data_IF_266303305565
#
_entry.id   IF_266303305565
#
_cell.length_a   1.000
_cell.length_b   1.000
_cell.length_c   1.000
_cell.angle_alpha   90.00
_cell.angle_beta   90.00
_cell.angle_gamma   90.00
#
_symmetry.space_group_name_H-M   'P 1'
#
loop_
_entity.id
_entity.type
_entity.pdbx_description
1 polymer ?
#
# COMPACT_ATOMS: atom_id res chain seq x y z
N UNK A 1 47.37 -69.46 49.55
CA UNK A 1 47.46 -68.17 50.40
C UNK A 1 47.56 -67.04 49.06
N UNK A 2 47.05 -65.86 49.57
CA UNK A 2 47.03 -64.43 48.84
C UNK A 2 48.07 -64.27 47.17
N UNK A 3 47.54 -63.50 46.27
CA UNK A 3 46.90 -62.18 46.22
C UNK A 3 46.70 -61.54 44.86
N UNK A 4 45.58 -61.17 44.90
CA UNK A 4 45.42 -59.80 44.11
C UNK A 4 44.70 -60.30 42.22
N UNK A 5 43.26 -59.59 42.27
CA UNK A 5 42.51 -59.49 41.52
C UNK A 5 43.29 -57.90 40.35
N UNK A 6 43.31 -58.06 39.56
CA UNK A 6 43.29 -56.91 38.07
C UNK A 6 41.78 -56.86 37.56
N UNK A 7 41.48 -55.77 37.52
CA UNK A 7 40.63 -54.84 36.94
C UNK A 7 41.09 -54.64 35.59
N UNK A 8 40.02 -55.24 34.10
CA UNK A 8 40.18 -54.77 32.57
C UNK A 8 39.68 -53.61 32.97
N UNK A 9 39.83 -52.24 32.14
CA UNK A 9 39.44 -51.14 31.90
C UNK A 9 39.39 -51.13 30.53
N UNK A 10 37.85 -51.10 30.29
CA UNK A 10 37.73 -50.72 28.68
C UNK A 10 37.60 -49.29 28.29
N UNK A 11 38.39 -48.82 27.50
CA UNK A 11 38.60 -47.67 26.68
C UNK A 11 37.99 -47.33 25.50
N UNK A 12 36.58 -46.68 25.47
CA UNK A 12 35.65 -46.63 24.36
C UNK A 12 36.21 -45.45 23.59
N UNK A 13 36.80 -45.59 22.25
CA UNK A 13 37.24 -44.37 21.50
C UNK A 13 36.49 -43.58 20.73
N UNK A 14 35.93 -42.52 20.96
CA UNK A 14 35.19 -41.45 19.85
C UNK A 14 35.50 -41.13 19.18
N UNK A 15 34.75 -41.44 17.93
CA UNK A 15 34.94 -41.22 16.50
C UNK A 15 33.94 -39.39 16.19
N UNK A 16 35.14 -38.28 16.03
CA UNK A 16 34.76 -37.20 15.75
C UNK A 16 34.56 -37.23 13.95
N UNK A 17 33.11 -37.06 13.77
CA UNK A 17 33.05 -36.73 12.07
C UNK A 17 32.89 -35.46 11.89
N UNK A 18 33.50 -35.06 11.30
CA UNK A 18 33.75 -33.48 10.61
C UNK A 18 32.15 -33.49 9.43
N UNK A 19 31.33 -33.25 9.71
CA UNK A 19 30.60 -33.07 8.53
C UNK A 19 30.87 -31.63 7.95
N UNK A 20 31.14 -31.59 6.60
CA UNK A 20 31.61 -30.31 5.95
C UNK A 20 30.22 -29.69 5.70
N UNK A 21 29.50 -28.75 5.89
CA UNK A 21 28.75 -28.54 5.48
C UNK A 21 28.77 -27.49 4.51
N UNK A 22 27.70 -27.71 3.28
CA UNK A 22 28.30 -27.18 2.02
C UNK A 22 27.22 -25.72 2.69
N UNK A 23 27.95 -24.91 2.86
CA UNK A 23 27.19 -23.42 2.45
C UNK A 23 26.96 -23.45 0.87
N UNK A 24 25.95 -23.34 0.84
CA UNK A 24 25.13 -23.07 -0.44
C UNK A 24 25.30 -21.22 -0.43
N UNK A 25 26.12 -20.36 -0.73
CA UNK A 25 26.63 -19.48 -1.32
C UNK A 25 25.53 -19.01 -1.90
N UNK A 26 24.40 -18.16 -1.54
CA UNK A 26 23.64 -17.53 -2.65
C UNK A 26 24.82 -17.09 -2.92
N UNK A 27 24.74 -16.74 -4.42
CA UNK A 27 25.19 -15.86 -5.60
C UNK A 27 24.97 -14.70 -5.41
N UNK A 28 25.00 -14.13 -4.59
CA UNK A 28 25.04 -12.51 -4.36
C UNK A 28 25.22 -12.21 -5.87
N UNK A 29 24.11 -12.15 -6.72
CA UNK A 29 24.59 -11.36 -7.80
C UNK A 29 24.32 -9.87 -7.82
N UNK A 30 25.61 -9.50 -7.69
CA UNK A 30 26.21 -8.19 -7.92
C UNK A 30 25.37 -7.81 -9.12
N UNK A 31 24.21 -6.69 -8.75
CA UNK A 31 23.84 -6.30 -10.22
C UNK A 31 24.51 -5.49 -10.90
N UNK A 32 25.09 -5.28 -12.14
CA UNK A 32 25.61 -4.47 -13.10
C UNK A 32 24.91 -3.52 -13.30
N UNK A 33 24.16 -2.92 -11.97
CA UNK A 33 22.91 -1.91 -12.03
C UNK A 33 24.54 -0.59 -11.89
N UNK A 34 23.80 0.37 -13.25
CA UNK A 34 24.52 1.45 -12.57
C UNK A 34 23.31 2.81 -11.73
N UNK A 35 24.12 3.60 -10.68
CA UNK A 35 23.13 4.75 -10.32
C UNK A 35 23.37 6.15 -10.73
N UNK A 36 22.21 5.92 -11.15
CA UNK A 36 22.29 7.93 -11.46
C UNK A 36 21.73 8.51 -10.02
N UNK A 37 21.68 9.79 -10.30
CA UNK A 37 21.80 10.68 -8.92
C UNK A 37 20.76 12.36 -9.56
N UNK A 38 20.02 12.52 -9.03
CA UNK A 38 19.14 13.97 -9.16
C UNK A 38 19.01 14.65 -8.30
N UNK A 39 19.90 15.90 -8.10
CA UNK A 39 19.75 16.96 -7.02
C UNK A 39 19.91 17.89 -7.69
N UNK A 40 18.69 18.47 -6.93
CA UNK A 40 18.47 20.27 -7.60
C UNK A 40 19.15 21.28 -7.00
N UNK A 41 19.45 21.09 -5.51
CA UNK A 41 20.29 21.68 -4.28
C UNK A 41 22.12 21.81 -4.92
N UNK A 42 22.44 20.93 -5.76
CA UNK A 42 23.47 20.48 -5.57
C UNK A 42 24.13 21.58 -6.63
N UNK A 43 25.49 22.75 -6.35
CA UNK A 43 25.81 23.52 -7.53
C UNK A 43 26.55 23.15 -8.48
N UNK A 44 26.71 21.58 -8.57
CA UNK A 44 27.36 21.01 -9.86
C UNK A 44 26.52 19.86 -10.75
N UNK A 45 24.65 20.55 -10.51
CA UNK A 45 23.60 20.09 -11.63
C UNK A 45 23.96 20.06 -12.64
N UNK A 46 23.43 19.08 -13.99
CA UNK A 46 23.25 19.23 -15.05
C UNK A 46 22.63 18.19 -15.71
N UNK A 47 21.68 18.52 -16.59
CA UNK A 47 20.45 18.07 -17.41
C UNK A 47 21.54 17.34 -18.39
N UNK A 48 21.78 17.90 -18.97
CA UNK A 48 22.86 16.87 -20.23
C UNK A 48 24.07 16.45 -19.49
N UNK A 49 24.55 16.12 -18.27
CA UNK A 49 25.96 15.90 -17.24
C UNK A 49 25.50 14.47 -17.49
N UNK A 50 26.30 13.52 -17.05
CA UNK A 50 26.38 11.66 -16.67
C UNK A 50 25.32 11.26 -15.54
N UNK A 51 24.71 12.52 -14.89
CA UNK A 51 23.87 11.70 -13.72
C UNK A 51 24.77 11.19 -12.46
N UNK A 52 26.00 11.16 -12.49
CA UNK A 52 27.01 10.71 -11.73
C UNK A 52 26.42 11.26 -10.33
N UNK A 53 27.67 11.12 -9.38
CA UNK A 53 27.40 11.52 -8.04
C UNK A 53 27.99 13.11 -7.57
N UNK A 54 29.15 13.39 -8.53
CA UNK A 54 29.79 14.56 -8.60
C UNK A 54 29.11 15.16 -9.08
N UNK A 55 28.06 15.06 -10.10
CA UNK A 55 27.65 15.81 -11.20
C UNK A 55 25.95 14.73 -11.76
N UNK A 56 25.17 15.10 -10.74
CA UNK A 56 23.55 14.70 -10.67
C UNK A 56 23.21 14.94 -11.89
N UNK A 57 21.78 14.82 -12.23
CA UNK A 57 20.94 15.70 -13.06
C UNK A 57 19.92 16.43 -12.13
N UNK A 58 20.08 18.00 -12.76
CA UNK A 58 19.18 18.97 -12.23
C UNK A 58 17.53 18.42 -11.66
N UNK A 59 17.17 17.73 -12.90
CA UNK A 59 15.60 17.37 -12.88
C UNK A 59 15.66 15.58 -13.44
N UNK A 60 14.68 15.38 -12.92
CA UNK A 60 14.37 13.80 -12.46
C UNK A 60 13.75 13.60 -14.30
N UNK A 61 13.53 14.18 -15.31
CA UNK A 61 13.40 13.63 -16.48
C UNK A 61 14.47 13.33 -17.28
N UNK A 62 15.38 13.51 -17.33
CA UNK A 62 16.91 13.64 -17.94
C UNK A 62 17.37 12.19 -17.13
N UNK A 63 17.19 12.27 -15.94
CA UNK A 63 17.68 10.58 -15.08
C UNK A 63 16.64 9.70 -15.82
N UNK A 64 15.29 10.03 -15.81
CA UNK A 64 14.47 9.07 -16.06
C UNK A 64 14.56 8.05 -17.49
N UNK A 65 14.59 8.91 -18.37
CA UNK A 65 15.28 9.12 -19.75
C UNK A 65 16.61 8.05 -20.38
N UNK A 66 17.99 8.47 -19.11
CA UNK A 66 18.75 7.98 -19.30
C UNK A 66 18.51 6.38 -18.65
N UNK A 67 17.63 6.09 -17.53
CA UNK A 67 17.37 5.02 -16.84
C UNK A 67 17.65 3.41 -17.22
N UNK A 68 18.09 2.41 -17.97
CA UNK A 68 18.01 1.36 -18.27
C UNK A 68 17.92 0.17 -17.48
N UNK A 69 17.75 -1.06 -17.74
CA UNK A 69 17.73 -2.01 -16.82
C UNK A 69 18.81 -2.31 -15.69
N UNK A 70 18.13 -2.15 -14.20
CA UNK A 70 19.14 -2.23 -13.17
C UNK A 70 19.64 -0.71 -12.95
N UNK A 71 18.77 0.09 -13.28
CA UNK A 71 19.57 1.52 -12.65
C UNK A 71 18.90 1.49 -11.83
N UNK A 72 19.94 2.20 -10.60
CA UNK A 72 19.10 3.10 -9.48
C UNK A 72 19.27 4.48 -9.16
N UNK A 73 18.10 5.02 -9.53
CA UNK A 73 18.03 6.96 -9.76
C UNK A 73 18.01 7.12 -8.13
N UNK A 74 18.88 7.81 -7.31
CA UNK A 74 18.95 8.07 -5.82
C UNK A 74 18.50 9.80 -6.42
N UNK A 75 17.51 10.13 -5.76
CA UNK A 75 16.96 11.44 -5.83
C UNK A 75 16.96 12.34 -4.64
N UNK A 76 17.23 13.43 -4.25
CA UNK A 76 17.57 13.81 -3.12
C UNK A 76 16.32 15.15 -3.04
N UNK A 77 16.32 15.22 -1.93
CA UNK A 77 14.90 16.34 -1.24
C UNK A 77 15.71 17.31 -2.26
N UNK A 78 14.60 18.04 -2.48
CA UNK A 78 14.81 19.13 -3.33
C UNK A 78 13.84 20.57 -2.97
N UNK A 79 13.31 21.26 -4.18
CA UNK A 79 12.81 22.52 -4.02
C UNK A 79 11.41 22.00 -4.32
N UNK A 80 11.59 21.46 -5.48
CA UNK A 80 10.22 20.81 -6.03
C UNK A 80 10.80 20.87 -7.45
N UNK A 81 10.76 18.61 -7.78
CA UNK A 81 11.27 18.53 -8.91
C UNK A 81 9.69 18.71 -10.33
N UNK A 82 10.10 19.28 -11.19
CA UNK A 82 9.51 19.18 -12.37
C UNK A 82 8.57 17.77 -12.63
N UNK A 83 7.68 17.77 -13.12
CA UNK A 83 6.59 16.84 -13.80
C UNK A 83 7.43 15.81 -14.36
N UNK A 84 7.10 14.21 -14.42
CA UNK A 84 8.25 13.41 -15.04
C UNK A 84 6.98 12.29 -15.42
N UNK A 85 7.26 12.04 -16.80
CA UNK A 85 6.78 10.90 -17.65
C UNK A 85 8.48 9.40 -17.42
N UNK A 86 8.09 8.49 -16.97
CA UNK A 86 8.86 7.42 -16.32
C UNK A 86 8.52 6.62 -17.81
N UNK A 87 9.13 5.83 -18.70
CA UNK A 87 9.41 5.11 -19.54
C UNK A 87 9.86 4.11 -19.77
N UNK A 88 11.08 3.93 -18.11
CA UNK A 88 11.82 2.95 -18.72
C UNK A 88 11.61 1.40 -18.51
N UNK A 89 11.98 0.55 -18.64
CA UNK A 89 11.59 -0.38 -19.24
C UNK A 89 13.07 -1.44 -18.02
N UNK A 90 12.59 -2.09 -17.04
CA UNK A 90 13.60 -3.22 -16.13
C UNK A 90 13.19 -4.56 -17.05
N UNK A 91 13.49 -5.27 -16.08
CA UNK A 91 13.31 -6.85 -15.93
C UNK A 91 13.08 -7.29 -14.92
N UNK A 92 12.32 -8.29 -14.53
CA UNK A 92 12.78 -9.58 -13.24
C UNK A 92 13.75 -9.31 -12.40
N UNK A 93 14.98 -9.29 -13.08
CA UNK A 93 16.07 -9.81 -12.46
C UNK A 93 16.84 -8.12 -12.42
N UNK A 94 16.45 -7.17 -12.92
CA UNK A 94 16.92 -6.34 -13.28
C UNK A 94 16.07 -5.08 -12.98
N UNK A 95 15.32 -4.56 -12.44
CA UNK A 95 14.11 -3.54 -12.18
C UNK A 95 15.04 -1.97 -12.53
N UNK A 96 14.32 -1.12 -12.83
CA UNK A 96 14.87 0.24 -12.16
C UNK A 96 14.33 0.86 -11.12
N UNK A 97 14.90 1.18 -10.16
CA UNK A 97 14.17 2.45 -9.10
C UNK A 97 14.71 3.71 -9.59
N UNK A 98 13.32 4.23 -8.99
CA UNK A 98 13.85 5.58 -8.33
C UNK A 98 13.46 5.62 -6.83
N UNK A 99 14.82 5.74 -6.39
CA UNK A 99 14.43 5.93 -4.44
C UNK A 99 14.61 7.71 -4.19
N UNK A 100 13.41 8.10 -3.78
CA UNK A 100 13.53 9.45 -2.88
C UNK A 100 14.35 9.66 -1.44
N UNK A 101 13.81 8.34 -0.44
CA UNK A 101 14.21 8.37 0.83
C UNK A 101 13.63 6.84 1.01
N UNK A 102 13.35 6.95 2.77
CA UNK A 102 12.70 5.80 3.81
C UNK A 102 11.21 5.92 3.89
N UNK A 103 10.90 7.25 3.24
CA UNK A 103 9.68 7.66 3.43
C UNK A 103 9.34 9.06 3.02
N UNK A 104 7.93 9.38 2.27
CA UNK A 104 7.60 10.42 1.94
C UNK A 104 8.16 11.41 2.87
N UNK A 105 7.94 11.96 4.06
CA UNK A 105 8.53 13.18 4.62
C UNK A 105 9.29 13.72 4.99
N UNK A 106 11.18 12.80 4.27
CA UNK A 106 12.10 12.87 4.03
C UNK A 106 12.52 13.38 2.40
N UNK A 107 11.15 12.67 1.47
CA UNK A 107 11.46 12.40 0.01
C UNK A 107 10.93 13.95 -0.75
N UNK A 108 11.74 13.35 -1.73
CA UNK A 108 11.75 14.65 -2.96
C UNK A 108 10.23 15.22 -3.31
N UNK A 109 9.97 16.14 -3.52
CA UNK A 109 8.59 16.50 -4.12
C UNK A 109 8.68 16.79 -5.32
N UNK A 110 7.73 16.23 -6.08
CA UNK A 110 6.91 16.30 -7.82
C UNK A 110 5.90 17.37 -7.56
N UNK A 111 5.95 17.98 -8.27
CA UNK A 111 4.94 19.34 -8.63
C UNK A 111 4.42 19.80 -9.53
N UNK A 112 3.10 19.56 -9.62
CA UNK A 112 2.68 19.74 -11.12
C UNK A 112 1.01 21.04 -10.74
N UNK A 113 1.25 22.26 -11.32
CA UNK A 113 0.87 23.77 -10.94
C UNK A 113 -0.19 24.14 -12.18
N UNK A 114 0.08 23.55 -13.09
CA UNK A 114 -0.27 23.90 -14.47
C UNK A 114 -1.70 23.64 -14.84
N UNK A 115 -2.35 22.49 -14.04
CA UNK A 115 -4.21 22.15 -14.24
C UNK A 115 -4.10 21.34 -15.70
N UNK A 116 -2.78 20.76 -16.17
CA UNK A 116 -2.77 20.21 -17.25
C UNK A 116 -2.06 18.44 -17.27
N UNK A 117 -1.00 18.77 -16.78
CA UNK A 117 0.04 17.86 -16.99
C UNK A 117 -0.07 16.77 -15.36
N UNK A 118 0.15 15.29 -15.13
CA UNK A 118 0.39 15.06 -13.71
C UNK A 118 1.55 14.97 -13.53
N UNK A 119 1.59 15.12 -11.89
CA UNK A 119 3.23 15.27 -11.45
C UNK A 119 3.72 13.86 -11.90
N UNK A 120 3.67 12.88 -11.71
CA UNK A 120 4.06 11.63 -12.29
C UNK A 120 3.46 10.44 -13.07
N UNK A 121 3.71 10.04 -14.37
CA UNK A 121 3.01 9.04 -15.14
C UNK A 121 3.74 8.05 -15.58
N UNK A 122 3.74 6.95 -14.95
CA UNK A 122 4.15 5.41 -16.28
C UNK A 122 3.17 5.67 -17.57
N UNK A 123 4.67 5.73 -18.34
CA UNK A 123 3.77 5.13 -19.64
C UNK A 123 4.36 4.29 -21.08
N UNK A 124 3.59 3.30 -20.40
CA UNK A 124 4.56 1.89 -21.41
C UNK A 124 5.92 1.20 -20.50
N UNK A 125 5.88 1.85 -19.37
CA UNK A 125 6.71 1.51 -18.34
C UNK A 125 6.52 -0.27 -17.81
N UNK A 126 7.93 -0.78 -17.88
CA UNK A 126 8.21 -2.41 -17.20
C UNK A 126 9.22 -2.61 -16.10
N UNK A 127 8.71 -2.89 -14.89
CA UNK A 127 9.64 -3.29 -14.10
C UNK A 127 9.83 -2.06 -13.38
N UNK A 128 9.31 -1.20 -12.93
CA UNK A 128 10.02 0.15 -12.43
C UNK A 128 9.21 0.11 -11.03
N UNK A 129 9.90 0.28 -9.78
CA UNK A 129 9.71 0.73 -8.01
C UNK A 129 10.03 2.48 -8.10
N UNK A 130 8.97 3.01 -7.25
CA UNK A 130 9.40 4.17 -7.33
C UNK A 130 8.86 4.40 -5.84
N UNK A 131 9.63 4.66 -4.84
CA UNK A 131 9.29 4.57 -3.05
C UNK A 131 10.19 6.29 -2.42
N UNK A 132 8.92 6.55 -1.91
CA UNK A 132 9.78 7.96 -1.03
C UNK A 132 9.28 9.08 -1.53
N UNK A 133 8.28 9.14 -2.16
CA UNK A 133 8.18 10.51 -3.02
C UNK A 133 6.99 11.03 -2.57
N UNK A 134 7.24 12.43 -2.77
CA UNK A 134 5.89 13.60 -2.26
C UNK A 134 5.30 14.12 -3.57
N UNK A 135 4.36 13.76 -4.36
CA UNK A 135 4.08 14.28 -5.65
C UNK A 135 2.78 14.76 -5.32
N UNK A 136 2.25 16.06 -6.26
CA UNK A 136 1.08 16.90 -6.05
C UNK A 136 1.26 17.48 -7.35
N UNK A 137 -0.41 16.94 -7.97
CA UNK A 137 -0.86 17.71 -9.39
C UNK A 137 -1.85 18.71 -8.53
N UNK A 138 -2.74 19.66 -9.40
CA UNK A 138 -3.78 20.61 -9.55
C UNK A 138 -4.59 20.53 -10.61
N UNK A 139 -5.72 20.38 -10.05
CA UNK A 139 -6.70 19.71 -11.40
C UNK A 139 -6.81 18.44 -12.16
N UNK A 140 -5.93 17.82 -12.40
CA UNK A 140 -5.85 16.62 -12.90
C UNK A 140 -5.12 15.65 -12.28
N UNK A 141 -4.93 14.38 -12.54
CA UNK A 141 -4.85 13.16 -11.34
C UNK A 141 -3.04 13.27 -11.19
N UNK A 142 -2.87 13.14 -10.03
CA UNK A 142 -1.42 13.22 -9.42
C UNK A 142 -0.32 12.12 -10.24
N UNK A 143 -0.99 10.75 -10.46
CA UNK A 143 -0.65 9.55 -10.82
C UNK A 143 -1.53 8.91 -11.64
N UNK A 144 -0.69 8.80 -13.24
CA UNK A 144 -1.39 8.46 -14.05
C UNK A 144 -0.02 7.05 -14.53
N UNK A 145 -0.72 5.72 -14.67
CA UNK A 145 -0.44 4.60 -15.16
C UNK A 145 -1.29 3.95 -16.65
N UNK A 146 -0.42 4.25 -17.76
CA UNK A 146 -1.30 4.07 -18.81
C UNK A 146 -0.31 2.82 -19.31
N UNK A 147 -0.67 1.49 -20.04
CA UNK A 147 0.00 0.45 -20.70
C UNK A 147 0.49 0.11 -20.01
N UNK A 148 1.30 0.02 -18.68
CA UNK A 148 2.42 -0.41 -17.93
C UNK A 148 2.36 -1.87 -17.31
N UNK A 149 3.37 -2.49 -16.79
CA UNK A 149 3.33 -3.53 -16.36
C UNK A 149 4.26 -3.61 -14.86
N UNK A 150 3.95 -4.11 -14.20
CA UNK A 150 4.88 -4.79 -12.92
C UNK A 150 5.60 -3.26 -12.76
N UNK A 151 4.22 -2.45 -11.73
CA UNK A 151 4.82 -0.57 -11.61
C UNK A 151 4.77 -0.99 -9.99
N UNK A 152 5.68 -1.16 -9.23
CA UNK A 152 5.61 -0.80 -7.91
C UNK A 152 5.57 0.67 -7.22
N UNK A 153 4.27 1.33 -6.49
CA UNK A 153 4.97 2.79 -5.98
C UNK A 153 4.42 2.41 -4.46
N UNK A 154 5.73 2.81 -3.64
CA UNK A 154 6.16 2.33 -1.97
C UNK A 154 5.96 3.92 -1.41
N UNK A 155 5.45 3.67 -0.11
CA UNK A 155 5.74 4.31 0.91
C UNK A 155 5.85 6.16 0.52
N UNK A 156 4.96 6.41 -0.66
CA UNK A 156 4.99 8.12 -1.56
C UNK A 156 3.14 8.61 -0.75
N UNK A 157 3.41 10.12 -0.96
CA UNK A 157 2.77 10.28 -0.58
C UNK A 157 1.49 11.14 -1.62
N UNK A 158 0.55 10.67 -2.45
CA UNK A 158 0.02 11.60 -3.71
C UNK A 158 -1.04 11.86 -3.33
N UNK A 159 -1.10 13.64 -3.21
CA UNK A 159 -2.09 14.73 -2.93
C UNK A 159 -2.40 15.44 -4.58
N UNK A 160 -3.90 15.28 -4.54
CA UNK A 160 -4.46 15.82 -5.53
C UNK A 160 -5.32 17.44 -4.71
N UNK A 161 -5.13 18.74 -5.75
CA UNK A 161 -5.50 19.79 -5.39
C UNK A 161 -6.69 20.15 -6.38
N UNK A 162 -7.79 19.32 -5.97
CA UNK A 162 -9.43 19.41 -7.42
C UNK A 162 -10.32 19.90 -6.33
N UNK A 163 -11.19 21.69 -7.12
CA UNK A 163 -12.34 22.24 -6.34
C UNK A 163 -13.44 20.84 -5.49
N UNK A 164 -13.50 21.88 -4.54
CA UNK A 164 -14.84 21.04 -3.82
C UNK A 164 -15.50 20.10 -4.54
N UNK A 165 -16.27 18.95 -3.99
CA UNK A 165 -17.34 18.39 -4.62
C UNK A 165 -16.76 18.11 -6.07
N UNK A 166 -15.51 17.85 -6.29
CA UNK A 166 -14.96 16.66 -7.72
C UNK A 166 -15.13 15.67 -7.32
N UNK A 167 -15.53 15.04 -9.09
CA UNK A 167 -14.71 13.38 -9.02
C UNK A 167 -13.97 12.93 -9.75
N UNK A 168 -12.90 13.64 -10.20
CA UNK A 168 -11.58 13.90 -10.62
C UNK A 168 -10.48 12.65 -9.56
N UNK A 169 -10.12 11.81 -10.23
CA UNK A 169 -9.27 10.98 -9.32
C UNK A 169 -7.89 11.83 -9.46
N UNK A 170 -6.81 11.04 -7.93
CA UNK A 170 -5.68 11.14 -7.58
C UNK A 170 -4.90 10.05 -8.52
N UNK A 171 -5.46 8.86 -8.65
CA UNK A 171 -4.22 8.14 -9.47
C UNK A 171 -5.64 7.40 -10.49
N UNK A 172 -5.33 7.31 -11.71
CA UNK A 172 -5.58 6.63 -12.37
C UNK A 172 -4.95 5.66 -13.27
N UNK A 173 -5.30 4.35 -13.36
CA UNK A 173 -5.08 3.36 -13.88
C UNK A 173 -5.41 2.58 -15.39
N UNK A 174 -5.39 2.49 -16.33
CA UNK A 174 -5.85 2.29 -17.66
C UNK A 174 -6.37 0.90 -18.00
N UNK A 175 -6.95 0.54 -18.72
CA UNK A 175 -7.64 -1.08 -18.98
C UNK A 175 -6.37 -1.49 -19.85
N UNK A 176 -5.21 -1.13 -20.06
CA UNK A 176 -4.05 -1.89 -20.70
C UNK A 176 -3.12 -2.05 -19.52
N UNK A 177 -2.86 -2.35 -18.48
CA UNK A 177 -2.09 -1.95 -17.19
C UNK A 177 -2.38 -3.21 -16.18
N UNK A 178 -1.17 -3.93 -15.95
CA UNK A 178 -1.28 -5.17 -14.77
C UNK A 178 0.10 -5.42 -14.19
N UNK A 179 -0.56 -6.23 -13.23
CA UNK A 179 0.58 -6.53 -12.26
C UNK A 179 0.96 -4.77 -11.23
N UNK A 180 0.08 -3.80 -10.90
CA UNK A 180 0.50 -2.99 -9.87
C UNK A 180 0.66 -3.50 -8.66
N UNK A 181 1.41 -2.49 -8.11
CA UNK A 181 1.66 -2.76 -6.29
C UNK A 181 1.55 -0.74 -5.92
N UNK A 182 0.28 -0.58 -5.85
CA UNK A 182 0.72 0.34 -4.88
C UNK A 182 0.70 0.05 -3.18
N UNK A 183 1.44 0.67 -2.11
CA UNK A 183 2.05 0.29 -0.88
C UNK A 183 2.06 1.42 -0.22
N UNK A 184 1.85 1.16 1.23
CA UNK A 184 1.68 2.27 2.15
C UNK A 184 1.54 3.47 1.64
N UNK A 185 0.59 4.23 0.86
CA UNK A 185 0.39 4.97 0.35
C UNK A 185 -0.18 5.78 1.74
N UNK A 186 -0.27 7.44 1.31
CA UNK A 186 -0.94 8.80 1.80
C UNK A 186 -1.48 9.16 0.29
N UNK A 187 -2.82 9.66 0.57
CA UNK A 187 -3.34 9.49 -0.32
C UNK A 187 -4.45 10.55 0.38
N UNK A 188 -3.96 11.90 0.56
CA UNK A 188 -4.68 12.98 1.22
C UNK A 188 -5.38 13.36 -0.26
N UNK A 189 -6.74 13.72 0.14
CA UNK A 189 -7.64 14.36 -1.08
C UNK A 189 -8.35 15.44 -0.53
N UNK A 190 -9.10 16.55 -1.24
CA UNK A 190 -9.95 17.67 -0.54
C UNK A 190 -11.19 16.99 -1.00
N UNK A 191 -11.69 16.22 -2.44
CA UNK A 191 -12.88 15.71 -2.90
C UNK A 191 -12.48 14.79 -3.84
N UNK A 192 -12.80 14.13 -4.67
CA UNK A 192 -12.87 13.11 -5.62
C UNK A 192 -12.88 11.69 -5.28
N UNK A 193 -12.18 11.24 -6.04
CA UNK A 193 -11.46 9.41 -5.91
C UNK A 193 -10.12 9.63 -5.61
N UNK A 194 -9.65 8.92 -4.73
CA UNK A 194 -8.10 8.25 -4.50
C UNK A 194 -7.59 7.34 -5.53
N UNK A 195 -8.68 6.36 -6.07
CA UNK A 195 -8.19 5.66 -7.13
C UNK A 195 -9.23 5.94 -7.89
N UNK A 196 -9.15 5.68 -9.40
CA UNK A 196 -9.86 4.97 -10.29
C UNK A 196 -9.49 3.91 -11.34
N UNK A 197 -9.89 2.88 -11.17
CA UNK A 197 -9.31 1.74 -12.17
C UNK A 197 -10.00 1.14 -13.33
N UNK A 198 -9.42 1.32 -14.96
CA UNK A 198 -10.17 1.06 -15.34
C UNK A 198 -10.33 -0.36 -16.17
N UNK A 199 -11.93 -0.88 -16.91
CA UNK A 199 -12.14 -1.93 -17.22
C UNK A 199 -11.40 -2.23 -18.28
N UNK A 200 -10.49 -3.47 -17.99
CA UNK A 200 -9.46 -4.47 -18.29
C UNK A 200 -8.04 -4.38 -17.22
N UNK A 201 -7.75 -3.42 -16.46
CA UNK A 201 -6.69 -3.58 -15.37
C UNK A 201 -6.45 -5.14 -14.82
N UNK A 202 -5.87 -5.15 -14.66
CA UNK A 202 -5.40 -6.80 -13.92
C UNK A 202 -4.41 -6.97 -13.13
N UNK A 203 -4.47 -7.59 -12.14
CA UNK A 203 -3.33 -7.90 -10.79
C UNK A 203 -2.76 -6.26 -10.51
N UNK A 204 -3.92 -5.99 -9.47
CA UNK A 204 -3.59 -4.42 -9.08
C UNK A 204 -4.01 -4.76 -7.29
N UNK A 205 -2.23 -4.34 -6.34
CA UNK A 205 -2.94 -4.90 -5.40
C UNK A 205 -2.70 -3.35 -4.98
N UNK A 206 -3.48 -2.97 -3.98
CA UNK A 206 -3.21 -1.72 -2.72
C UNK A 206 -3.25 -2.30 -1.73
N UNK A 207 -2.11 -1.87 -0.72
CA UNK A 207 -2.06 -2.54 0.64
C UNK A 207 -0.99 -1.37 1.57
N UNK A 208 -2.23 -1.48 2.79
CA UNK A 208 -1.55 -0.46 3.78
C UNK A 208 -1.42 1.28 3.82
N UNK A 209 -2.69 1.29 2.69
CA UNK A 209 -2.84 2.88 1.68
C UNK A 209 -3.59 3.75 3.21
N UNK A 210 -3.35 4.57 3.35
CA UNK A 210 -4.09 5.50 3.83
C UNK A 210 -4.79 6.27 3.24
N UNK A 211 -5.96 6.63 3.06
CA UNK A 211 -6.82 7.58 2.40
C UNK A 211 -7.99 8.19 3.03
N UNK A 212 -8.11 9.76 2.84
CA UNK A 212 -8.64 10.77 3.40
C UNK A 212 -9.00 11.59 2.20
N UNK A 213 -10.32 12.16 2.94
CA UNK A 213 -11.17 13.32 2.44
C UNK A 213 -11.07 14.21 3.20
N UNK A 214 -11.24 15.44 3.05
CA UNK A 214 -11.43 16.88 3.62
C UNK A 214 -13.22 17.59 3.64
N UNK A 215 -13.36 16.85 2.44
CA UNK A 215 -14.93 17.53 1.42
C UNK A 215 -15.74 16.31 1.00
N UNK A 216 -16.47 16.00 0.67
CA UNK A 216 -17.33 15.34 -0.42
C UNK A 216 -16.86 14.44 -1.09
N UNK A 217 -16.14 13.46 -1.18
CA UNK A 217 -14.89 12.34 -1.74
C UNK A 217 -15.32 10.75 -1.75
N UNK A 218 -14.17 10.07 -2.16
CA UNK A 218 -14.22 8.83 -2.30
C UNK A 218 -12.91 8.36 -2.59
N UNK A 219 -12.77 6.78 -2.21
CA UNK A 219 -11.96 6.29 -1.98
C UNK A 219 -11.40 5.62 -2.92
N UNK A 220 -11.83 3.71 -3.63
CA UNK A 220 -10.45 3.01 -4.77
C UNK A 220 -12.16 2.85 -5.24
N UNK A 221 -11.98 3.30 -6.73
CA UNK A 221 -12.95 3.30 -7.96
C UNK A 221 -12.56 1.84 -9.01
N UNK A 222 -13.20 0.52 -8.98
CA UNK A 222 -12.61 -0.21 -9.84
C UNK A 222 -13.87 -1.03 -10.95
N UNK A 223 -13.27 -0.48 -12.27
CA UNK A 223 -14.68 -1.49 -13.32
C UNK A 223 -14.42 -2.02 -13.96
N UNK A 224 -14.29 -3.71 -14.15
CA UNK A 224 -14.44 -4.65 -14.58
C UNK A 224 -12.58 -5.03 -14.62
N UNK A 225 -12.24 -4.40 -13.62
CA UNK A 225 -11.08 -5.48 -13.59
C UNK A 225 -10.69 -6.73 -12.88
N UNK A 226 -9.81 -6.91 -13.13
CA UNK A 226 -9.59 -8.38 -13.34
C UNK A 226 -8.34 -8.51 -11.97
N UNK A 227 -8.34 -9.20 -10.61
CA UNK A 227 -7.62 -9.34 -9.98
C UNK A 227 -7.59 -8.33 -8.95
N UNK A 228 -8.52 -7.42 -8.53
CA UNK A 228 -7.62 -6.27 -7.60
C UNK A 228 -7.62 -7.21 -6.11
N UNK A 229 -6.68 -6.62 -5.22
CA UNK A 229 -6.27 -7.11 -4.02
C UNK A 229 -6.41 -5.91 -3.39
N UNK A 230 -6.83 -5.55 -1.95
CA UNK A 230 -6.53 -4.47 -0.93
C UNK A 230 -6.57 -5.37 0.62
N UNK A 231 -5.50 -4.90 0.70
CA UNK A 231 -5.26 -5.56 2.37
C UNK A 231 -4.58 -3.86 3.03
N UNK A 232 -5.24 -4.45 4.78
CA UNK A 232 -4.76 -3.63 5.66
C UNK A 232 -5.03 -2.05 5.36
N UNK A 233 -5.59 -1.60 4.19
CA UNK A 233 -5.93 -0.37 3.90
C UNK A 233 -6.91 0.72 4.88
N UNK A 234 -6.28 1.46 4.85
CA UNK A 234 -7.16 3.16 6.15
C UNK A 234 -8.20 4.05 5.11
N UNK A 235 -9.46 3.74 5.03
CA UNK A 235 -9.91 4.73 4.11
C UNK A 235 -11.16 5.60 5.02
N UNK A 236 -10.55 6.73 4.81
CA UNK A 236 -11.46 7.80 5.94
C UNK A 236 -12.62 8.89 4.70
N UNK A 237 -13.76 8.96 4.29
CA UNK A 237 -14.34 9.36 3.33
C UNK A 237 -15.62 10.12 3.76
N UNK A 238 -16.20 10.70 2.82
CA UNK A 238 -17.57 11.83 3.51
C UNK A 238 -18.06 11.16 2.20
N UNK A 239 -19.48 11.72 2.60
CA UNK A 239 -20.59 11.29 1.91
C UNK A 239 -20.96 10.22 1.02
N UNK A 240 -19.51 10.25 0.28
CA UNK A 240 -19.61 8.68 -0.51
C UNK A 240 -19.20 7.53 -0.61
N UNK A 241 -19.30 6.73 -1.29
CA UNK A 241 -18.57 5.27 -1.00
C UNK A 241 -17.11 5.51 -0.95
N UNK A 242 -16.68 4.69 0.08
CA UNK A 242 -15.25 4.46 0.43
C UNK A 242 -14.54 3.41 -0.89
N UNK A 243 -14.94 2.39 -1.10
CA UNK A 243 -14.70 1.15 -2.15
C UNK A 243 -16.15 1.04 -3.43
N UNK A 244 -15.83 1.03 -3.89
CA UNK A 244 -16.91 0.51 -5.33
C UNK A 244 -16.37 -0.21 -6.75
N UNK A 245 -16.69 -1.23 -6.61
CA UNK A 245 -16.16 -2.80 -7.16
C UNK A 245 -17.32 -2.72 -8.08
N UNK A 246 -17.51 -2.41 -9.41
CA UNK A 246 -18.09 -2.52 -10.56
C UNK A 246 -18.23 -3.33 -12.08
N UNK A 247 -18.69 -3.69 -12.50
CA UNK A 247 -18.58 -4.03 -13.90
C UNK A 247 -17.99 -5.16 -13.98
N UNK A 248 -17.83 -6.27 -13.12
CA UNK A 248 -17.80 -7.55 -13.29
C UNK A 248 -16.34 -7.97 -12.42
N UNK A 249 -15.46 -7.20 -11.94
CA UNK A 249 -14.64 -6.43 -10.93
C UNK A 249 -14.23 -7.72 -10.16
N UNK A 250 -13.27 -8.29 -10.35
CA UNK A 250 -12.78 -9.56 -9.58
C UNK A 250 -11.54 -9.30 -8.32
N UNK A 251 -11.81 -10.35 -7.46
CA UNK A 251 -10.70 -10.03 -5.77
C UNK A 251 -11.14 -10.16 -4.61
N UNK A 252 -10.26 -9.38 -4.11
CA UNK A 252 -10.62 -9.01 -2.44
C UNK A 252 -10.49 -7.80 -1.36
N UNK A 253 -11.19 -8.17 -0.70
CA UNK A 253 -10.94 -6.75 0.33
C UNK A 253 -10.83 -7.19 1.44
N UNK A 254 -9.76 -7.09 2.27
CA UNK A 254 -9.47 -7.66 3.47
C UNK A 254 -8.58 -7.17 4.43
N UNK A 255 -9.00 -6.86 5.65
CA UNK A 255 -8.31 -6.26 6.60
C UNK A 255 -8.24 -4.64 6.54
N UNK A 256 -9.31 -4.10 5.77
CA UNK A 256 -9.57 -3.21 5.41
C UNK A 256 -10.61 -2.46 6.52
N UNK A 257 -9.92 -0.80 7.19
CA UNK A 257 -10.64 -0.11 8.17
C UNK A 257 -11.60 1.14 6.87
N UNK A 258 -12.53 1.03 7.14
CA UNK A 258 -13.44 2.31 6.19
C UNK A 258 -14.34 2.90 7.42
N UNK A 259 -14.09 3.75 7.49
CA UNK A 259 -14.83 5.02 8.43
C UNK A 259 -15.01 6.65 7.47
N UNK A 260 -16.59 7.03 7.94
CA UNK A 260 -16.72 8.33 7.89
C UNK A 260 -15.84 9.00 8.71
N UNK A 261 -15.58 10.45 8.05
CA UNK A 261 -14.93 11.75 8.30
C UNK A 261 -16.19 12.91 9.08
N UNK A 262 -15.95 13.22 10.32
CA UNK A 262 -17.37 13.58 10.79
C UNK A 262 -17.10 14.72 10.30
N UNK A 263 -17.70 15.52 9.12
CA UNK A 263 -17.48 17.24 8.33
C UNK A 263 -18.65 17.31 8.43
N UNK A 264 -19.14 18.48 9.52
CA UNK A 264 -20.22 19.38 9.46
C UNK A 264 -20.62 20.18 7.67
N UNK A 265 -20.76 19.31 7.00
CA UNK A 265 -21.09 19.25 5.55
C UNK A 265 -22.11 18.46 5.04
N UNK A 266 -23.17 19.09 4.44
CA UNK A 266 -24.29 18.36 3.71
C UNK A 266 -24.03 17.84 2.37
N UNK A 267 -24.48 16.66 2.56
CA UNK A 267 -23.95 15.38 1.19
C UNK A 267 -25.11 15.47 0.24
N UNK A 268 -24.77 16.02 -0.65
CA UNK A 268 -25.69 16.34 -2.03
C UNK A 268 -25.95 14.75 -2.59
N UNK A 269 -24.97 13.69 -2.41
CA UNK A 269 -25.60 12.62 -2.49
C UNK A 269 -24.79 11.60 -1.61
N UNK A 270 -25.51 10.59 -1.27
CA UNK A 270 -24.81 9.13 -0.63
C UNK A 270 -24.41 8.30 -1.16
N UNK A 271 -23.29 7.76 -0.61
CA UNK A 271 -22.93 6.19 -1.29
C UNK A 271 -24.12 5.21 -0.83
N UNK A 272 -24.57 4.29 -1.98
CA UNK A 272 -24.90 3.37 -1.13
C UNK A 272 -25.01 2.20 -0.11
N UNK A 273 -23.06 2.25 0.35
CA UNK A 273 -22.56 1.50 1.43
C UNK A 273 -21.50 2.45 1.06
N UNK A 274 -20.61 1.72 2.46
CA UNK A 274 -19.63 1.87 2.23
C UNK A 274 -18.17 1.14 1.71
N UNK A 275 -18.92 0.14 1.20
CA UNK A 275 -18.04 -1.08 0.02
C UNK A 275 -19.69 -1.48 -0.70
N UNK A 276 -18.98 -0.59 -1.59
CA UNK A 276 -20.29 -1.47 -2.78
C UNK A 276 -19.21 -2.53 -3.87
N UNK A 277 -20.30 -3.52 -4.02
CA UNK A 277 -20.12 -4.51 -4.98
C UNK A 277 -21.28 -4.56 -6.15
N UNK A 278 -21.50 -4.39 -7.24
CA UNK A 278 -22.38 -4.56 -8.19
C UNK A 278 -22.41 -6.38 -8.48
N UNK A 279 -24.04 -6.40 -8.52
CA UNK A 279 -24.16 -7.83 -9.39
C UNK A 279 -23.29 -8.74 -10.11
N UNK A 280 -22.64 -7.69 -11.16
CA UNK A 280 -21.54 -8.56 -11.93
C UNK A 280 -20.64 -8.92 -11.63
N UNK A 281 -19.98 -8.25 -9.81
CA UNK A 281 -18.77 -8.74 -9.36
C UNK A 281 -18.98 -9.21 -8.13
N UNK A 282 -20.08 -9.12 -7.59
CA UNK A 282 -20.37 -9.80 -6.11
C UNK A 282 -20.20 -11.53 -6.31
N UNK A 283 -20.07 -12.75 -7.27
CA UNK A 283 -19.93 -13.55 -7.37
C UNK A 283 -17.79 -13.98 -7.92
N UNK A 284 -17.50 -12.59 -7.71
CA UNK A 284 -15.97 -12.74 -8.07
C UNK A 284 -14.82 -12.30 -7.06
N UNK A 285 -15.77 -11.81 -6.13
CA UNK A 285 -14.92 -10.94 -5.04
C UNK A 285 -15.37 -11.27 -3.36
N UNK A 286 -14.59 -11.29 -2.98
CA UNK A 286 -14.42 -11.60 -1.42
C UNK A 286 -13.89 -10.78 -0.31
N UNK A 287 -14.58 -10.32 0.66
CA UNK A 287 -14.85 -9.72 1.71
C UNK A 287 -14.50 -10.39 2.77
N UNK A 288 -13.49 -9.69 3.82
CA UNK A 288 -13.49 -10.72 5.50
C UNK A 288 -12.60 -9.35 6.33
N UNK A 289 -12.79 -9.61 7.18
CA UNK A 289 -11.77 -9.05 8.12
C UNK A 289 -11.73 -7.59 7.99
N UNK A 290 -13.11 -6.84 7.75
CA UNK A 290 -12.91 -5.76 7.06
C UNK A 290 -13.62 -5.03 8.69
N UNK A 291 -13.53 -3.46 8.84
CA UNK A 291 -13.95 -2.61 9.67
C UNK A 291 -14.92 -1.29 9.40
N UNK A 292 -15.94 -1.80 9.27
CA UNK A 292 -16.72 -0.43 8.69
C UNK A 292 -17.65 0.24 9.43
N UNK A 293 -17.38 1.89 9.38
CA UNK A 293 -18.38 2.75 10.16
C UNK A 293 -18.73 3.77 9.47
N UNK A 294 -19.85 3.41 9.00
CA UNK A 294 -20.01 4.70 8.15
C UNK A 294 -20.94 5.72 8.61
N UNK A 295 -21.71 6.80 8.18
CA UNK A 295 -22.11 7.83 9.04
C UNK A 295 -23.72 7.09 9.57
N UNK A 296 -24.26 7.90 11.03
CA UNK A 296 -25.20 7.09 11.39
C UNK A 296 -26.50 6.74 10.77
N UNK A 297 -27.28 5.98 10.64
CA UNK A 297 -28.22 5.38 9.34
C UNK A 297 -27.78 5.18 8.54
N UNK A 298 -26.19 5.45 7.42
CA UNK A 298 -25.79 4.65 6.91
C UNK A 298 -25.73 2.75 6.44
N UNK A 299 -25.42 2.58 5.56
CA UNK A 299 -25.03 1.06 4.89
C UNK A 299 -23.26 0.81 5.15
N UNK A 300 -22.96 -0.07 5.92
CA UNK A 300 -21.70 -0.63 6.12
C UNK A 300 -21.50 -0.85 4.30
N UNK A 301 -22.45 -1.97 3.76
CA UNK A 301 -21.98 -2.87 2.44
C UNK A 301 -23.54 -2.26 1.59
N UNK A 302 -23.56 -2.43 0.25
CA UNK A 302 -24.24 -2.69 -0.51
C UNK A 302 -23.62 -3.69 -1.86
N UNK A 303 -24.45 -5.02 -1.69
CA UNK A 303 -23.96 -6.33 -2.27
C UNK A 303 -24.57 -6.46 -3.38
N UNK A 304 -24.38 -6.93 -4.26
CA UNK A 304 -25.34 -7.21 -5.82
C UNK A 304 -26.69 -6.15 -5.89
N UNK A 305 -26.53 -4.96 -5.49
CA UNK A 305 -27.57 -4.21 -5.36
C UNK A 305 -28.52 -4.09 -3.96
N UNK A 306 -28.31 -4.75 -3.22
CA UNK A 306 -28.86 -4.89 -1.93
C UNK A 306 -27.92 -3.76 -0.96
N UNK A 307 -28.42 -3.13 -0.19
CA UNK A 307 -27.98 -2.20 1.23
C UNK A 307 -27.93 -3.35 2.42
N UNK A 308 -26.89 -3.10 3.22
CA UNK A 308 -26.79 -4.19 4.34
C UNK A 308 -26.27 -3.00 5.68
N UNK A 309 -27.06 -2.46 6.79
CA UNK A 309 -26.50 -1.98 8.22
C UNK A 309 -25.75 -2.74 8.30
N UNK A 310 -25.27 -3.39 8.19
CA UNK A 310 -24.40 -4.45 9.44
C UNK A 310 -23.49 -5.58 8.59
N UNK A 311 -22.31 -5.87 9.10
CA UNK A 311 -21.92 -7.00 8.97
C UNK A 311 -22.60 -8.37 9.23
N UNK A 312 -23.18 -8.34 9.88
CA UNK A 312 -24.01 -9.37 10.36
C UNK A 312 -25.47 -10.35 9.34
N UNK A 313 -25.77 -8.82 8.89
CA UNK A 313 -26.73 -8.92 7.82
C UNK A 313 -26.33 -9.09 6.59
N UNK A 314 -25.41 -8.57 5.86
CA UNK A 314 -24.25 -9.24 4.68
C UNK A 314 -24.07 -10.74 4.60
N UNK A 315 -23.62 -11.05 5.82
CA UNK A 315 -23.27 -12.27 5.97
C UNK A 315 -24.27 -13.21 6.00
N UNK A 316 -25.36 -13.12 6.61
CA UNK A 316 -26.59 -13.81 6.89
C UNK A 316 -27.25 -14.14 5.03
N UNK A 317 -27.14 -12.70 4.28
CA UNK A 317 -27.70 -13.11 2.87
C UNK A 317 -26.79 -13.80 1.61
N UNK A 318 -24.99 -13.54 1.88
CA UNK A 318 -24.52 -13.53 1.10
C UNK A 318 -23.24 -14.79 1.47
N UNK A 319 -22.97 -14.79 2.51
CA UNK A 319 -21.94 -15.10 3.51
C UNK A 319 -20.08 -14.33 3.25
N UNK A 320 -20.67 -13.43 2.96
CA UNK A 320 -19.27 -12.56 3.24
C UNK A 320 -19.33 -11.47 3.95
N UNK A 321 -17.65 -11.64 4.67
CA UNK A 321 -17.83 -10.86 6.00
C UNK A 321 -18.05 -11.58 7.59
N UNK A 322 -17.94 -12.46 7.05
CA UNK A 322 -17.58 -13.58 8.38
C UNK A 322 -17.03 -12.47 9.69
N UNK A 323 -15.95 -11.92 9.54
CA UNK A 323 -15.39 -11.47 10.72
C UNK A 323 -14.67 -10.25 10.59
N UNK A 324 -15.98 -9.57 9.62
CA UNK A 324 -16.04 -8.05 9.57
C UNK A 324 -16.54 -7.32 10.72
N UNK A 325 -16.28 -6.08 11.62
CA UNK A 325 -16.75 -5.20 12.41
C UNK A 325 -17.00 -4.03 12.30
N UNK A 326 -18.38 -3.85 12.78
CA UNK A 326 -19.06 -2.53 12.76
C UNK A 326 -19.52 -2.11 14.33
N UNK A 327 -20.18 -0.70 13.73
CA UNK A 327 -20.68 0.29 15.27
C UNK A 327 -21.31 -0.60 15.80
N UNK A 328 -22.19 -1.51 15.31
CA UNK A 328 -23.46 -2.27 15.74
C UNK A 328 -22.48 -3.29 16.57
N UNK A 329 -21.87 -3.96 16.32
CA UNK A 329 -20.71 -4.81 17.18
C UNK A 329 -19.57 -4.46 18.11
N UNK A 330 -19.11 -3.22 18.20
CA UNK A 330 -17.94 -2.87 19.02
C UNK A 330 -17.62 -1.00 18.27
N UNK A 331 -17.22 -0.53 19.12
CA UNK A 331 -16.95 0.91 18.87
C UNK A 331 -15.48 0.88 18.15
N UNK A 332 -15.76 1.80 17.26
CA UNK A 332 -14.42 1.97 15.81
C UNK A 332 -14.25 2.68 16.47
N UNK A 333 -12.40 3.09 16.66
CA UNK A 333 -11.66 4.41 16.71
C UNK A 333 -12.11 5.15 15.39
N UNK A 334 -12.33 6.83 15.61
CA UNK A 334 -12.37 7.55 14.42
C UNK A 334 -10.94 7.45 13.78
N UNK A 335 -10.75 7.75 12.43
CA UNK A 335 -9.78 7.61 11.91
C UNK A 335 -8.39 8.83 12.08
N UNK A 336 -9.19 9.93 12.90
CA UNK A 336 -8.40 11.18 12.75
C UNK A 336 -7.61 10.93 13.82
N UNK A 337 -7.83 9.72 14.79
CA UNK A 337 -6.75 9.98 16.04
C UNK A 337 -5.92 8.25 15.96
N UNK A 338 -5.22 8.11 16.79
CA UNK A 338 -4.52 7.01 16.76
C UNK A 338 -4.76 5.91 17.40
N UNK A 339 -4.70 4.95 16.98
CA UNK A 339 -5.21 3.53 17.55
C UNK A 339 -4.90 3.51 18.68
N UNK A 340 -5.66 3.51 19.74
CA UNK A 340 -5.79 2.97 21.18
C UNK A 340 -5.79 2.06 21.80
N UNK A 341 -4.80 1.90 22.73
CA UNK A 341 -4.93 0.71 23.95
C UNK A 341 -6.57 0.20 24.16
N UNK A 342 -6.11 -1.43 23.45
CA UNK A 342 -7.61 -2.52 24.12
C UNK A 342 -8.74 -1.75 22.44
N UNK A 343 -7.77 -1.12 21.47
CA UNK A 343 -9.22 -0.96 20.19
C UNK A 343 -9.18 -2.35 19.49
N UNK A 344 -10.47 -2.63 18.66
CA UNK A 344 -10.83 -3.79 18.26
C UNK A 344 -10.25 -3.83 16.93
N UNK A 345 -9.64 -3.02 16.36
CA UNK A 345 -8.70 -3.45 15.18
C UNK A 345 -7.44 -3.63 15.47
N UNK A 346 -6.76 -3.90 17.01
CA UNK A 346 -5.53 -4.64 17.26
C UNK A 346 -5.70 -5.72 17.40
N UNK A 347 -4.49 -6.61 16.96
CA UNK A 347 -4.37 -8.43 16.88
C UNK A 347 -5.45 -8.94 16.22
N UNK A 348 -6.32 -8.77 15.00
CA UNK A 348 -7.64 -8.47 14.55
C UNK A 348 -7.58 -9.33 13.40
N UNK A 349 -6.98 -8.84 12.38
CA UNK A 349 -6.22 -8.90 10.91
C UNK A 349 -5.88 -10.50 10.65
N UNK A 350 -6.32 -10.75 9.89
CA UNK A 350 -5.98 -11.98 8.98
C UNK A 350 -4.58 -11.73 8.26
N UNK A 351 -3.31 -12.32 9.10
CA UNK A 351 -2.37 -12.30 8.57
C UNK A 351 -1.77 -13.25 7.29
N UNK A 352 -2.73 -13.60 6.69
CA UNK A 352 -3.00 -14.38 5.36
C UNK A 352 -3.44 -13.99 4.45
N UNK A 353 -4.17 -12.94 4.55
CA UNK A 353 -5.15 -12.23 3.76
C UNK A 353 -4.24 -11.79 2.32
N UNK A 354 -4.34 -11.75 1.07
CA UNK A 354 -3.80 -11.94 0.21
C UNK A 354 -3.53 -9.99 -0.11
N UNK A 355 -2.21 -9.61 -0.27
CA UNK A 355 -1.52 -8.14 -0.65
C UNK A 355 -0.69 -8.27 0.82
N UNK A 356 -1.29 -8.82 2.16
CA UNK A 356 -0.75 -8.31 3.36
C UNK A 356 0.72 -8.14 3.41
N UNK A 357 1.54 -6.98 3.83
CA UNK A 357 2.92 -6.71 4.16
C UNK A 357 3.18 -7.01 5.54
N UNK A 358 4.53 -7.55 5.68
CA UNK A 358 5.28 -7.34 6.91
C UNK A 358 5.56 -6.12 7.48
N UNK A 359 4.96 -5.17 7.11
CA UNK A 359 4.83 -3.91 7.95
C UNK A 359 3.86 -2.98 7.47
N UNK A 360 3.55 -1.67 8.51
CA UNK A 360 3.02 -1.09 8.63
C UNK A 360 2.84 -0.16 7.54
N UNK A 361 2.37 1.15 6.98
CA UNK A 361 2.29 2.10 6.25
C UNK A 361 3.19 3.22 6.80
N UNK A 362 3.68 2.93 8.24
CA UNK A 362 5.15 3.72 8.02
C UNK A 362 6.50 2.86 8.73
N UNK A 363 6.20 1.43 8.19
CA UNK A 363 7.50 0.56 7.65
C UNK A 363 7.75 -0.40 9.12
N UNK A 364 6.72 -0.01 10.18
CA UNK A 364 7.34 -0.89 11.62
C UNK A 364 6.76 -2.06 11.28
N UNK A 365 7.21 -3.11 12.35
CA UNK A 365 7.03 -4.58 11.69
C UNK A 365 5.41 -5.02 12.70
N UNK A 366 4.71 -5.93 12.38
CA UNK A 366 3.58 -6.48 13.10
C UNK A 366 4.41 -6.82 14.45
N UNK A 367 3.27 -6.65 15.50
CA UNK A 367 4.13 -6.76 16.90
C UNK A 367 2.54 -7.38 17.60
N UNK A 368 2.78 -8.28 18.62
CA UNK A 368 1.98 -8.08 19.56
C UNK A 368 1.73 -7.55 20.70
N UNK A 369 0.38 -7.52 20.89
CA UNK A 369 -0.32 -6.69 22.04
C UNK A 369 -0.69 -7.68 22.95
N UNK A 370 0.38 -8.13 24.26
CA UNK A 370 -0.53 -9.10 24.94
C UNK A 370 -1.45 -8.55 26.14
N UNK A 371 -1.65 -7.11 25.24
CA UNK A 371 -3.43 -7.06 26.51
C UNK A 371 -4.92 -7.04 25.34
N UNK A 372 -4.31 -7.27 24.34
CA UNK A 372 -5.66 -7.48 23.18
C UNK A 372 -5.67 -8.89 23.25
N UNK A 373 -6.51 -9.62 22.76
CA UNK A 373 -6.56 -11.16 22.41
C UNK A 373 -6.35 -11.28 20.94
N UNK A 374 -5.41 -12.17 20.47
CA UNK A 374 -5.53 -12.47 18.85
C UNK A 374 -6.71 -13.01 18.83
N UNK A 375 -7.56 -12.56 17.30
CA UNK A 375 -8.86 -13.06 16.82
C UNK A 375 -8.25 -12.65 15.71
N UNK A 376 -7.48 -12.50 15.09
CA UNK A 376 -6.90 -12.55 13.78
C UNK A 376 -6.73 -14.37 13.15
N UNK A 377 -6.97 -14.27 12.02
CA UNK A 377 -6.35 -15.33 11.01
C UNK A 377 -4.58 -15.70 10.74
N UNK A 378 -4.32 -16.89 10.85
CA UNK A 378 -2.41 -17.39 10.29
C UNK A 378 -1.67 -17.28 11.19
N UNK A 379 -2.19 -16.72 12.74
CA UNK A 379 -1.22 -16.75 13.66
C UNK A 379 -0.14 -15.91 13.86
N UNK A 380 -0.21 -14.57 12.67
CA UNK A 380 0.43 -13.46 12.72
C UNK A 380 -0.82 -12.25 14.16
N UNK A 381 -0.17 -11.21 14.24
CA UNK A 381 -0.74 -10.26 15.04
C UNK A 381 -0.62 -9.22 14.66
N UNK A 382 -1.46 -8.91 13.39
CA UNK A 382 -1.92 -7.68 12.00
C UNK A 382 -2.97 -6.98 12.74
N UNK A 383 -2.66 -5.82 12.97
CA UNK A 383 -3.97 -4.87 12.99
C UNK A 383 -4.75 -5.23 12.13
N UNK A 384 -5.73 -4.32 11.94
CA UNK A 384 -6.68 -4.05 10.67
C UNK A 384 -6.25 -2.09 10.25
N UNK A 385 -6.39 -2.45 8.60
CA UNK A 385 -5.69 -1.20 8.33
C UNK A 385 -4.24 -0.79 8.26
N UNK A 386 -3.67 0.34 8.06
CA UNK A 386 -3.01 0.54 7.64
C UNK A 386 -1.61 0.90 8.59
N UNK A 387 -1.80 0.43 9.71
CA UNK A 387 -1.18 1.48 11.00
C UNK A 387 -1.31 -0.12 12.01
N UNK A 388 0.07 -0.41 12.40
CA UNK A 388 0.06 -1.42 13.32
C UNK A 388 0.13 -0.66 15.12
N UNK A 389 -0.61 -0.88 15.44
CA UNK A 389 -0.69 -0.45 16.91
C UNK A 389 0.79 -0.93 17.70
N UNK A 390 1.74 -0.25 18.05
CA UNK A 390 3.12 -0.61 18.41
C UNK A 390 2.72 -0.34 20.35
N UNK A 391 3.74 -1.41 21.08
CA UNK A 391 3.67 -1.29 22.22
C UNK A 391 3.93 0.22 23.11
N UNK A 392 3.59 1.02 23.51
CA UNK A 392 3.67 1.94 24.17
C UNK A 392 4.70 2.31 25.24
N UNK A 393 5.02 1.05 25.27
CA UNK A 393 5.89 0.65 26.42
C UNK A 393 7.72 0.57 25.89
N UNK A 394 8.07 1.38 25.04
CA UNK A 394 9.83 1.35 24.29
C UNK A 394 10.40 1.78 25.28
N UNK A 395 10.78 0.67 25.81
CA UNK A 395 12.44 0.83 26.84
C UNK A 395 13.77 1.29 25.53
N UNK A 396 13.48 2.21 25.54
CA UNK A 396 14.65 3.43 24.94
C UNK A 396 15.92 2.73 25.55
N UNK A 397 16.60 1.77 24.97
CA UNK A 397 18.07 1.26 25.73
C UNK A 397 17.69 0.37 26.79
N UNK A 398 18.77 -0.63 25.85
CA UNK A 398 20.03 -1.49 26.65
C UNK A 398 21.20 -1.60 25.92
#
# INVERSE_FOLDING_TARGET
>A
MARSARRNTLVASAALSLLVGGLGASAAHAGTGTDLYVDDTAATCSDSGPGSAAQPFCQLQPAADAATAGTTVHVARGVDYAPVTIRSVGTADAPVTFAGGANSADGPSVRAADGTTSAVSFAGARYVTMSGFTARAVGVPTLVVTGSEHIDVDSSNLMSSVTTDSTRPTVTVDGASSALSFTRLGVPQVSGRAFDIAPGAQDVTLADDSISTTDAGSGVFAAGTDGLVMAGDTIATHCRSAISLTGGTSGSVENTVVAEIALNLACASTGAGKIVVDADSAPKVTADYNAVNPSPGGSDYSWSGTAYSTAAALQAATGQGAHDLDQTDVTLPTLATALTEHSPLIDSGDATAPGELATDRSGRPRVDDPLVADTGNGGGHYDRGSVEFQDPLRISGL
#
